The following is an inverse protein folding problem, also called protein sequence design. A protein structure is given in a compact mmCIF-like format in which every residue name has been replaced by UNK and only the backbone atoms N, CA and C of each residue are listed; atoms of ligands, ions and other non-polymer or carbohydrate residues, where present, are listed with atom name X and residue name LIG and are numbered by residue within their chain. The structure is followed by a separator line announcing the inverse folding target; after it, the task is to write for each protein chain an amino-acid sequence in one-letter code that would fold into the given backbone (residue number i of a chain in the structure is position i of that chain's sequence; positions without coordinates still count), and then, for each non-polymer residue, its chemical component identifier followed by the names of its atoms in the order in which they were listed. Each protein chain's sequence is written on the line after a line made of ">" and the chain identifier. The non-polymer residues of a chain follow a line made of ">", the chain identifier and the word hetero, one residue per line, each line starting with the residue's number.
data_IF_985472173180
#
_entry.id   IF_985472173180
#
_cell.length_a   1.000
_cell.length_b   1.000
_cell.length_c   1.000
_cell.angle_alpha   90.00
_cell.angle_beta   90.00
_cell.angle_gamma   90.00
#
_symmetry.space_group_name_H-M   'P 1'
#
loop_
_entity.id
_entity.type
_entity.pdbx_description
1 polymer ?
#
# COMPACT_ATOMS: atom_id res chain seq x y z
N UNK A 1 -21.30 19.70 -53.42
CA UNK A 1 -21.26 20.69 -52.67
C UNK A 1 -21.64 19.85 -50.71
N UNK A 2 -20.79 19.62 -50.67
CA UNK A 2 -20.72 18.91 -49.28
C UNK A 2 -20.42 19.89 -48.36
N UNK A 3 -21.55 20.34 -47.67
CA UNK A 3 -21.69 21.53 -46.30
C UNK A 3 -21.23 20.24 -45.42
N UNK A 4 -19.29 20.45 -44.90
CA UNK A 4 -19.24 19.78 -43.71
C UNK A 4 -20.13 20.90 -42.40
N UNK A 5 -21.07 19.94 -42.12
CA UNK A 5 -21.54 20.21 -40.89
C UNK A 5 -20.67 20.36 -39.78
N UNK A 6 -19.79 21.15 -39.42
CA UNK A 6 -18.99 21.58 -38.09
C UNK A 6 -20.20 21.02 -37.05
N UNK A 7 -20.09 20.05 -36.77
CA UNK A 7 -20.64 19.48 -35.61
C UNK A 7 -20.01 20.30 -34.46
N UNK A 8 -20.73 21.36 -34.43
CA UNK A 8 -20.61 22.53 -33.10
C UNK A 8 -21.12 21.62 -32.40
N UNK A 9 -19.59 21.35 -31.36
CA UNK A 9 -19.83 20.63 -29.93
C UNK A 9 -20.89 21.30 -29.05
N UNK A 10 -21.52 20.19 -28.53
CA UNK A 10 -23.42 20.45 -28.22
C UNK A 10 -22.99 20.96 -26.99
N UNK A 11 -23.37 22.10 -26.47
CA UNK A 11 -23.23 22.53 -24.85
C UNK A 11 -23.23 21.66 -24.05
N UNK A 12 -24.17 20.40 -24.19
CA UNK A 12 -24.71 19.41 -23.10
C UNK A 12 -23.36 18.48 -23.21
N UNK A 13 -22.52 18.16 -24.52
CA UNK A 13 -21.35 17.39 -24.46
C UNK A 13 -20.14 18.10 -23.76
N UNK A 14 -19.65 19.32 -23.96
CA UNK A 14 -18.65 20.17 -22.88
C UNK A 14 -19.16 20.33 -21.97
N UNK A 15 -20.28 20.32 -20.92
CA UNK A 15 -20.75 20.20 -19.75
C UNK A 15 -21.10 18.95 -19.00
N UNK A 16 -21.04 17.50 -20.04
CA UNK A 16 -20.16 16.37 -19.62
C UNK A 16 -19.28 16.02 -19.59
N UNK A 17 -18.38 16.50 -20.11
CA UNK A 17 -17.20 15.98 -20.45
C UNK A 17 -15.99 16.76 -19.03
N UNK A 18 -16.84 18.39 -18.57
CA UNK A 18 -15.79 18.97 -17.09
C UNK A 18 -16.52 17.95 -16.38
N UNK A 19 -17.60 17.79 -16.16
CA UNK A 19 -18.50 17.02 -15.30
C UNK A 19 -17.92 15.49 -15.03
N UNK A 20 -17.15 15.11 -16.11
CA UNK A 20 -16.62 13.90 -15.58
C UNK A 20 -15.09 14.24 -15.19
N UNK A 21 -14.60 14.99 -15.86
CA UNK A 21 -13.02 15.41 -15.84
C UNK A 21 -12.95 15.85 -13.81
N UNK A 22 -13.97 16.27 -13.54
CA UNK A 22 -14.24 16.63 -11.67
C UNK A 22 -14.25 15.38 -11.50
N UNK A 23 -15.25 14.73 -12.18
CA UNK A 23 -15.41 13.01 -11.03
C UNK A 23 -13.83 12.16 -10.96
N UNK A 24 -13.47 12.51 -11.98
CA UNK A 24 -12.04 11.50 -12.07
C UNK A 24 -10.83 11.89 -10.97
N UNK A 25 -10.83 13.39 -11.31
CA UNK A 25 -10.20 14.16 -9.75
C UNK A 25 -10.71 13.84 -8.45
N UNK A 26 -11.88 13.59 -8.45
CA UNK A 26 -12.81 13.65 -7.01
C UNK A 26 -12.12 12.02 -6.54
N UNK A 27 -12.22 11.51 -7.41
CA UNK A 27 -11.91 10.16 -7.25
C UNK A 27 -10.07 9.66 -6.91
N UNK A 28 -9.43 10.50 -7.90
CA UNK A 28 -7.77 10.48 -7.20
C UNK A 28 -7.74 10.83 -5.97
N UNK A 29 -8.22 12.00 -5.51
CA UNK A 29 -8.39 13.11 -4.27
C UNK A 29 -8.70 11.97 -3.39
N UNK A 30 -9.45 10.97 -3.35
CA UNK A 30 -9.76 10.31 -2.37
C UNK A 30 -9.08 9.11 -2.38
N UNK A 31 -8.46 8.20 -3.25
CA UNK A 31 -7.97 7.66 -3.14
C UNK A 31 -6.50 7.73 -2.63
N UNK A 32 -5.82 8.76 -3.03
CA UNK A 32 -4.84 9.17 -2.55
C UNK A 32 -4.54 9.52 -1.23
N UNK A 33 -6.02 10.48 -0.64
CA UNK A 33 -5.72 10.86 0.64
C UNK A 33 -5.52 9.00 1.95
N UNK A 34 -6.69 7.98 1.09
CA UNK A 34 -6.80 6.76 1.91
C UNK A 34 -5.54 6.41 1.82
N UNK A 35 -4.33 6.48 0.78
CA UNK A 35 -3.26 5.77 1.13
C UNK A 35 -2.15 6.72 1.70
N UNK A 36 -2.54 8.10 1.90
CA UNK A 36 -1.81 8.98 2.69
C UNK A 36 -1.64 8.86 4.24
N UNK A 37 -2.89 8.03 4.67
CA UNK A 37 -3.54 8.11 6.04
C UNK A 37 -2.60 6.64 6.35
N UNK A 38 -3.09 5.57 5.30
CA UNK A 38 -1.85 4.17 5.48
C UNK A 38 -0.71 4.50 6.10
N UNK A 39 -0.09 5.57 4.56
CA UNK A 39 1.43 6.12 5.29
C UNK A 39 1.79 6.78 6.36
N UNK A 40 0.98 7.65 6.58
CA UNK A 40 1.04 8.53 7.94
C UNK A 40 1.09 7.47 8.94
N UNK A 41 0.39 6.34 9.34
CA UNK A 41 0.68 5.67 10.42
C UNK A 41 1.73 4.41 10.12
N UNK A 42 2.57 4.12 9.04
CA UNK A 42 3.25 3.64 8.91
C UNK A 42 4.44 4.26 9.37
N UNK A 43 4.93 5.28 8.68
CA UNK A 43 6.06 6.60 8.63
C UNK A 43 6.08 6.88 10.30
N UNK A 44 5.49 6.64 11.15
CA UNK A 44 4.60 7.43 12.38
C UNK A 44 5.35 6.28 12.97
N UNK A 45 5.04 5.05 13.30
CA UNK A 45 5.90 3.56 13.60
C UNK A 45 6.74 3.33 13.62
N UNK A 46 7.06 3.56 12.11
CA UNK A 46 8.74 3.29 11.68
C UNK A 46 9.64 4.68 11.81
N UNK A 47 9.44 5.31 12.37
CA UNK A 47 10.60 6.60 12.62
C UNK A 47 11.75 6.38 12.53
N UNK A 48 12.39 5.20 12.18
CA UNK A 48 14.00 4.99 12.22
C UNK A 48 14.20 4.19 11.02
N UNK A 49 13.23 4.49 10.11
CA UNK A 49 13.39 3.74 8.60
C UNK A 49 14.04 5.15 7.11
N UNK A 50 13.62 6.32 8.13
CA UNK A 50 14.04 7.64 7.49
C UNK A 50 13.06 7.63 6.07
N UNK A 51 11.71 6.88 6.39
CA UNK A 51 10.43 7.48 5.23
C UNK A 51 10.05 8.64 5.40
N UNK A 52 9.91 9.66 6.60
CA UNK A 52 9.47 10.80 7.11
C UNK A 52 9.59 11.92 5.35
N UNK A 53 10.86 12.06 4.97
CA UNK A 53 11.10 13.11 3.54
C UNK A 53 10.11 12.44 2.51
N UNK A 54 10.14 11.73 2.12
CA UNK A 54 9.25 10.94 1.25
C UNK A 54 7.81 11.05 1.84
N UNK A 55 7.30 10.89 2.74
CA UNK A 55 5.57 11.09 2.89
C UNK A 55 5.56 12.40 3.02
N UNK A 56 6.29 13.31 3.44
CA UNK A 56 6.33 14.85 3.70
C UNK A 56 6.57 15.60 2.03
N UNK A 57 7.31 15.12 1.12
CA UNK A 57 6.60 15.16 0.05
C UNK A 57 5.55 14.91 -0.78
N UNK A 58 4.91 13.52 -0.87
CA UNK A 58 3.72 13.18 -0.95
C UNK A 58 2.57 13.81 -0.74
N UNK A 59 2.83 14.56 1.23
CA UNK A 59 1.69 15.09 1.72
C UNK A 59 1.59 16.61 0.91
N UNK A 60 2.85 17.04 0.60
CA UNK A 60 2.96 17.96 -0.21
C UNK A 60 1.99 18.74 -1.37
N UNK A 61 2.64 17.15 -2.24
CA UNK A 61 2.42 17.13 -3.62
C UNK A 61 0.62 17.08 -3.20
N UNK A 62 -0.23 16.32 -2.47
CA UNK A 62 -1.53 16.05 -2.08
C UNK A 62 -2.25 17.53 -2.16
N UNK A 63 -1.58 18.52 -1.05
CA UNK A 63 -2.01 19.96 -0.97
C UNK A 63 -1.68 20.48 -1.91
N UNK A 64 -0.58 21.03 -2.67
CA UNK A 64 -0.90 21.22 -4.12
C UNK A 64 -1.94 21.04 -5.16
N UNK A 65 -1.76 19.63 -5.34
CA UNK A 65 -3.16 19.42 -6.18
C UNK A 65 -4.73 20.09 -5.36
N UNK A 66 -4.74 19.69 -4.21
CA UNK A 66 -5.94 20.03 -3.64
C UNK A 66 -6.28 21.88 -3.71
N UNK A 67 -5.14 22.83 -3.32
CA UNK A 67 -5.18 23.76 -4.26
C UNK A 67 -5.38 24.45 -5.02
N UNK A 68 -5.00 23.69 -6.14
CA UNK A 68 -5.38 23.69 -7.50
C UNK A 68 -6.80 23.10 -7.78
N UNK A 69 -6.96 22.11 -7.08
CA UNK A 69 -8.63 21.97 -7.44
C UNK A 69 -9.69 23.08 -6.70
N UNK A 70 -9.53 23.39 -5.41
CA UNK A 70 -10.24 24.47 -5.30
C UNK A 70 -10.00 25.74 -6.00
N UNK A 71 -8.95 26.10 -6.93
CA UNK A 71 -9.40 27.63 -7.49
C UNK A 71 -9.89 27.33 -9.02
N UNK A 72 -10.28 26.03 -9.10
CA UNK A 72 -11.02 25.71 -10.43
C UNK A 72 -10.04 25.27 -11.52
N UNK A 73 -8.90 24.98 -11.38
CA UNK A 73 -7.86 24.44 -12.06
C UNK A 73 -7.47 22.27 -12.63
N UNK A 74 -9.08 22.34 -12.91
CA UNK A 74 -8.74 21.10 -13.18
C UNK A 74 -8.03 20.16 -13.81
N UNK A 75 -7.43 20.42 -14.75
CA UNK A 75 -6.70 20.00 -15.39
C UNK A 75 -5.71 19.72 -14.83
N UNK A 76 -4.79 20.88 -14.07
CA UNK A 76 -3.91 21.00 -13.12
C UNK A 76 -3.36 20.27 -11.87
N UNK A 77 -4.78 20.19 -11.37
CA UNK A 77 -5.19 19.20 -10.50
C UNK A 77 -5.07 17.86 -10.48
N UNK A 78 -5.39 17.21 -11.47
CA UNK A 78 -5.39 15.90 -12.20
C UNK A 78 -4.35 15.81 -12.20
N UNK A 79 -3.30 16.50 -13.23
CA UNK A 79 -1.70 16.21 -13.08
C UNK A 79 -0.48 16.19 -12.17
N UNK A 80 -1.39 17.08 -10.81
CA UNK A 80 -0.84 17.45 -9.37
C UNK A 80 -0.97 15.76 -8.84
N UNK A 81 -2.37 15.36 -8.98
CA UNK A 81 -3.19 13.97 -8.12
C UNK A 81 -2.30 12.64 -8.97
N UNK A 82 -1.87 12.86 -10.12
CA UNK A 82 -1.81 11.65 -10.82
C UNK A 82 -0.19 11.59 -10.67
N UNK A 83 0.85 12.57 -10.37
CA UNK A 83 2.48 12.76 -9.30
C UNK A 83 2.00 12.47 -8.45
N UNK A 84 1.18 12.92 -7.47
CA UNK A 84 0.46 12.74 -5.84
C UNK A 84 0.82 11.20 -6.03
N UNK A 85 -0.16 10.54 -7.18
CA UNK A 85 -0.35 8.76 -6.70
C UNK A 85 0.83 8.11 -7.10
N UNK A 86 1.22 8.60 -7.61
CA UNK A 86 3.33 7.65 -8.79
C UNK A 86 3.94 7.75 -7.28
N UNK A 87 4.22 9.11 -6.54
CA UNK A 87 4.79 9.05 -5.44
C UNK A 87 4.94 8.35 -4.37
N UNK A 88 3.16 8.30 -3.96
CA UNK A 88 2.54 7.08 -3.45
C UNK A 88 3.21 5.98 -3.17
N UNK A 89 2.76 5.21 -4.73
CA UNK A 89 3.12 4.51 -5.09
C UNK A 89 4.82 4.18 -4.64
N UNK A 90 5.54 4.73 -4.63
CA UNK A 90 7.18 4.65 -4.99
C UNK A 90 7.30 4.57 -4.04
N UNK A 91 6.73 5.51 -2.56
CA UNK A 91 7.04 5.11 -1.11
C UNK A 91 6.34 3.86 -0.56
N UNK A 92 5.16 3.19 -0.61
CA UNK A 92 4.78 1.48 -0.83
C UNK A 92 5.40 0.97 -0.98
N UNK A 93 5.97 0.82 -2.46
CA UNK A 93 7.24 -0.04 -2.79
C UNK A 93 8.51 0.07 -1.82
N UNK A 94 8.61 0.88 -1.76
CA UNK A 94 10.19 0.87 -0.72
C UNK A 94 9.66 0.16 1.03
N UNK A 95 8.29 0.73 1.36
CA UNK A 95 7.66 0.01 2.56
C UNK A 95 7.60 -1.60 2.50
N UNK A 96 7.39 -2.27 1.07
CA UNK A 96 6.98 -3.55 1.09
C UNK A 96 8.85 -4.41 1.07
N UNK A 97 9.61 -3.86 0.25
CA UNK A 97 10.56 -4.18 0.40
C UNK A 97 11.36 -4.39 1.99
N UNK A 98 11.53 -3.46 2.38
CA UNK A 98 11.80 -3.27 4.00
C UNK A 98 10.69 -4.42 4.94
N UNK A 99 9.46 -4.44 4.74
CA UNK A 99 8.26 -5.38 5.43
C UNK A 99 9.29 -7.21 5.14
N UNK A 100 8.98 -6.62 3.76
CA UNK A 100 9.44 -8.71 3.18
C UNK A 100 10.95 -9.27 3.65
N UNK A 101 11.42 -8.15 3.79
CA UNK A 101 13.09 -8.33 4.72
C UNK A 101 13.03 -8.54 5.93
N UNK A 102 12.14 -7.90 6.61
CA UNK A 102 12.35 -7.93 8.17
C UNK A 102 11.19 -9.46 8.36
N UNK A 103 9.87 -9.62 7.85
CA UNK A 103 9.23 -10.64 7.93
C UNK A 103 10.31 -11.89 7.40
N UNK A 104 10.95 -11.76 6.19
CA UNK A 104 11.73 -13.36 5.89
C UNK A 104 12.56 -13.70 6.94
N UNK A 105 12.96 -12.53 7.67
CA UNK A 105 14.32 -12.46 8.62
C UNK A 105 13.98 -13.31 10.11
N UNK A 106 12.85 -12.61 10.46
CA UNK A 106 11.47 -12.69 11.90
C UNK A 106 11.26 -14.90 11.59
N UNK A 107 11.14 -14.82 10.47
CA UNK A 107 10.11 -16.25 9.81
C UNK A 107 11.40 -17.19 10.10
N UNK A 108 12.79 -17.20 9.80
CA UNK A 108 13.89 -17.83 9.86
C UNK A 108 14.05 -17.81 10.92
N UNK A 109 14.19 -16.89 11.63
CA UNK A 109 14.65 -17.03 13.18
C UNK A 109 13.02 -17.85 13.86
N UNK A 110 12.37 -17.68 13.62
CA UNK A 110 11.01 -18.11 14.40
C UNK A 110 11.31 -19.84 14.05
N UNK A 111 11.31 -19.87 13.07
CA UNK A 111 11.84 -21.56 12.32
C UNK A 111 12.94 -22.37 13.33
N UNK A 112 13.76 -21.57 13.31
CA UNK A 112 15.50 -22.22 13.74
C UNK A 112 15.08 -22.18 15.14
N UNK A 113 14.19 -21.54 15.91
CA UNK A 113 13.59 -21.54 17.39
C UNK A 113 12.91 -22.78 17.74
N UNK A 114 11.53 -23.26 16.81
CA UNK A 114 10.99 -24.00 16.26
C UNK A 114 11.75 -25.52 16.50
N UNK A 115 12.67 -25.93 15.75
CA UNK A 115 13.56 -26.55 15.30
C UNK A 115 14.28 -26.98 16.80
N UNK A 116 14.84 -26.10 17.53
CA UNK A 116 15.93 -26.12 19.14
C UNK A 116 14.79 -26.82 19.66
N UNK A 117 13.84 -26.26 20.26
CA UNK A 117 12.48 -26.72 20.77
C UNK A 117 11.93 -28.17 20.44
N UNK A 118 12.22 -28.22 19.03
CA UNK A 118 11.77 -30.05 18.74
C UNK A 118 12.73 -30.85 19.09
N UNK A 119 14.04 -30.53 19.00
CA UNK A 119 15.14 -31.17 19.32
C UNK A 119 15.14 -31.71 20.66
N UNK A 120 14.83 -30.21 21.46
CA UNK A 120 14.98 -30.41 22.94
C UNK A 120 13.44 -31.29 23.56
N UNK A 121 12.46 -31.28 23.09
CA UNK A 121 11.19 -32.16 23.13
C UNK A 121 11.38 -33.33 23.10
N UNK A 122 12.14 -33.82 21.90
CA UNK A 122 12.25 -35.11 21.51
C UNK A 122 13.72 -35.86 22.18
N UNK A 123 14.28 -35.14 23.21
CA UNK A 123 15.05 -35.96 24.01
C UNK A 123 14.82 -35.45 25.63
N UNK A 124 13.88 -34.77 26.18
CA UNK A 124 13.36 -34.65 27.18
C UNK A 124 11.93 -34.63 26.82
N UNK A 125 11.16 -36.31 27.33
CA UNK A 125 9.88 -36.01 27.25
C UNK A 125 8.96 -35.64 28.35
N UNK A 126 8.56 -34.16 27.59
CA UNK A 126 7.65 -33.30 28.77
C UNK A 126 6.28 -32.74 27.67
N UNK A 127 5.25 -33.58 28.45
CA UNK A 127 3.96 -33.15 27.99
C UNK A 127 3.71 -31.56 27.43
N UNK A 128 4.31 -30.71 28.22
CA UNK A 128 3.62 -29.05 28.29
C UNK A 128 4.92 -28.26 27.33
N UNK A 129 5.80 -28.99 26.59
CA UNK A 129 7.07 -28.76 26.23
C UNK A 129 6.15 -29.24 24.59
N UNK A 130 5.92 -30.42 24.48
CA UNK A 130 4.81 -30.97 23.49
C UNK A 130 3.75 -29.73 23.21
N UNK A 131 3.05 -29.47 23.99
CA UNK A 131 1.92 -28.56 23.33
C UNK A 131 2.70 -27.65 22.95
N UNK A 132 3.31 -26.78 23.73
CA UNK A 132 4.07 -25.28 23.11
C UNK A 132 4.92 -25.54 21.96
N UNK A 133 5.51 -26.52 21.45
CA UNK A 133 5.80 -26.95 20.58
C UNK A 133 4.78 -26.57 19.28
N UNK A 134 3.73 -27.51 19.60
CA UNK A 134 2.44 -27.90 18.14
C UNK A 134 2.29 -26.28 18.65
N UNK A 135 1.57 -25.76 19.28
CA UNK A 135 1.62 -24.10 19.64
C UNK A 135 2.21 -23.37 18.71
N UNK A 136 3.45 -23.39 18.98
CA UNK A 136 4.57 -22.60 18.16
C UNK A 136 4.59 -22.67 16.64
N UNK A 137 4.42 -24.08 16.22
CA UNK A 137 4.47 -24.67 14.63
C UNK A 137 3.49 -24.41 13.89
N UNK A 138 1.81 -24.39 14.27
CA UNK A 138 0.92 -23.69 14.16
C UNK A 138 0.91 -22.31 13.92
N UNK A 139 1.39 -21.22 15.03
CA UNK A 139 1.33 -20.03 14.53
C UNK A 139 3.00 -19.43 13.39
N UNK A 140 3.30 -20.20 13.39
CA UNK A 140 4.50 -19.98 12.19
C UNK A 140 3.55 -20.82 10.84
N UNK A 141 2.98 -21.62 10.91
CA UNK A 141 2.17 -21.81 10.02
C UNK A 141 1.23 -20.76 9.24
N UNK A 142 0.97 -20.14 10.06
CA UNK A 142 -0.38 -19.21 9.96
C UNK A 142 0.72 -18.13 9.13
N UNK A 143 1.93 -17.43 9.76
CA UNK A 143 2.51 -16.24 9.46
C UNK A 143 3.30 -17.07 8.16
N UNK A 144 3.86 -18.47 8.08
CA UNK A 144 3.89 -18.65 6.58
C UNK A 144 2.80 -18.03 5.40
N UNK A 145 1.62 -18.82 5.75
CA UNK A 145 0.12 -18.48 5.05
C UNK A 145 0.11 -16.90 4.48
N UNK A 146 0.56 -16.30 5.55
CA UNK A 146 0.06 -14.47 5.74
C UNK A 146 1.51 -14.08 4.81
N UNK A 147 2.88 -14.47 4.72
CA UNK A 147 3.85 -14.04 3.89
C UNK A 147 3.35 -14.48 2.81
N UNK A 148 3.37 -15.67 2.16
CA UNK A 148 2.65 -15.95 0.93
C UNK A 148 1.54 -15.18 0.61
N UNK A 149 0.32 -15.12 1.23
CA UNK A 149 -0.62 -14.02 0.47
C UNK A 149 -0.32 -12.30 0.42
N UNK A 150 0.89 -11.65 1.29
CA UNK A 150 1.37 -11.22 0.71
C UNK A 150 2.61 -11.07 -0.18
N UNK A 151 3.05 -12.08 -0.62
CA UNK A 151 3.76 -12.23 -2.37
C UNK A 151 2.92 -12.12 -3.18
N UNK A 152 1.75 -12.81 -3.42
CA UNK A 152 0.73 -12.58 -4.13
C UNK A 152 0.01 -11.31 -4.23
N UNK A 153 -0.29 -10.61 -3.15
CA UNK A 153 -0.70 -9.19 -3.17
C UNK A 153 0.04 -8.21 -4.31
N UNK A 154 2.03 -8.65 -4.13
CA UNK A 154 2.79 -7.79 -5.11
C UNK A 154 2.68 -8.27 -6.31
N UNK A 155 2.79 -9.72 -6.35
CA UNK A 155 2.78 -9.79 -8.06
C UNK A 155 1.35 -9.64 -8.51
N UNK A 156 0.32 -9.08 -7.86
CA UNK A 156 -1.12 -8.67 -8.78
C UNK A 156 -1.25 -7.34 -8.46
N UNK A 157 -0.02 -6.38 -7.92
CA UNK A 157 0.45 -5.13 -7.46
C UNK A 157 -0.56 -4.86 -7.11
N UNK A 158 -1.14 -4.94 -5.91
CA UNK A 158 -2.02 -4.20 -5.00
C UNK A 158 -1.23 -4.40 -3.75
N UNK A 159 -0.21 -3.17 -3.67
CA UNK A 159 0.59 -2.49 -2.92
C UNK A 159 0.39 -3.10 -1.04
N UNK A 160 -0.91 -2.15 -1.11
CA UNK A 160 -1.81 -2.16 0.00
C UNK A 160 -2.14 -3.21 0.92
N UNK A 161 -2.44 -4.28 0.28
CA UNK A 161 -2.72 -5.35 0.53
C UNK A 161 -1.48 -6.04 0.92
N UNK A 162 -0.22 -6.20 -0.42
CA UNK A 162 0.56 -6.81 0.45
C UNK A 162 1.20 -6.37 1.93
N UNK A 163 1.21 -4.94 2.15
CA UNK A 163 1.27 -4.16 3.53
C UNK A 163 0.78 -4.95 4.46
N UNK A 164 -0.19 -4.84 4.39
CA UNK A 164 -1.49 -5.65 5.15
C UNK A 164 -1.21 -6.80 5.91
N UNK A 165 -0.60 -7.87 5.02
CA UNK A 165 -0.82 -9.13 5.09
C UNK A 165 0.79 -9.39 5.93
N UNK A 166 2.14 -8.04 5.22
CA UNK A 166 3.49 -8.51 5.80
C UNK A 166 3.07 -7.97 7.41
N UNK A 167 2.40 -6.99 8.18
CA UNK A 167 2.27 -6.70 9.54
C UNK A 167 1.71 -7.47 10.07
N UNK A 168 0.64 -8.53 9.95
CA UNK A 168 0.03 -10.05 10.45
C UNK A 168 1.13 -10.83 10.57
#
# INVERSE_FOLDING_TARGET
>A
SSTKFDEAQRPEDSYLAKFHAIDVVNKLMKQNLDSIYLLKVIVTNYSDKGWKGDYDKVYTGYKRGMELYYKRNIIYSRVEFETNKKDIGDLLKKIIVEYKKDTQAMLNECADKILLLHLDATTHSDPNKSEELYNNQLRLQIAYGQFDDALNSEINHYNEGAIYHYRV
#
